data_IF_618185300442
#
_entry.id   IF_618185300442
#
_cell.length_a   1.000
_cell.length_b   1.000
_cell.length_c   1.000
_cell.angle_alpha   90.00
_cell.angle_beta   90.00
_cell.angle_gamma   90.00
#
_symmetry.space_group_name_H-M   'P 1'
#
loop_
_entity.id
_entity.type
_entity.pdbx_description
1 polymer ?
#
# COMPACT_ATOMS: atom_id res chain seq x y z
N UNK A 1 10.61 -31.64 24.96
CA UNK A 1 9.00 -31.40 25.03
C UNK A 1 8.50 -31.06 24.01
N UNK A 2 7.36 -32.12 23.48
CA UNK A 2 6.91 -31.68 22.32
C UNK A 2 5.96 -30.60 23.05
N UNK A 3 5.83 -30.01 21.85
CA UNK A 3 4.27 -28.53 22.12
C UNK A 3 2.81 -29.25 22.32
N UNK A 4 2.35 -28.59 23.43
CA UNK A 4 1.53 -28.82 23.52
C UNK A 4 0.18 -29.24 22.40
N UNK A 5 -0.64 -29.47 22.20
CA UNK A 5 -2.12 -29.42 21.26
C UNK A 5 -2.47 -27.80 21.69
N UNK A 6 -2.72 -27.25 22.74
CA UNK A 6 -2.64 -26.29 23.03
C UNK A 6 -2.32 -25.19 22.61
N UNK A 7 -0.35 -25.01 22.54
CA UNK A 7 0.32 -24.61 22.02
C UNK A 7 0.46 -24.09 20.80
N UNK A 8 0.37 -25.14 20.23
CA UNK A 8 -0.01 -25.57 18.34
C UNK A 8 -1.18 -24.94 18.07
N UNK A 9 -2.44 -25.01 18.50
CA UNK A 9 -3.48 -24.09 18.28
C UNK A 9 -3.49 -22.57 18.83
N UNK A 10 -2.44 -22.31 19.44
CA UNK A 10 -2.09 -20.78 19.97
C UNK A 10 -1.02 -20.30 18.98
N UNK A 11 -0.16 -21.04 19.12
CA UNK A 11 0.84 -20.55 17.56
C UNK A 11 -0.07 -20.47 16.34
N UNK A 12 -0.94 -21.13 15.86
CA UNK A 12 -1.62 -21.32 14.80
C UNK A 12 -2.14 -20.34 15.17
N UNK A 13 -3.20 -20.12 15.81
CA UNK A 13 -4.08 -18.40 15.96
C UNK A 13 -3.41 -17.59 15.36
N UNK A 14 -1.98 -17.09 16.70
CA UNK A 14 -0.98 -16.12 16.14
C UNK A 14 -0.38 -16.15 15.34
N UNK A 15 -0.51 -16.96 14.10
CA UNK A 15 0.57 -16.92 12.38
C UNK A 15 -1.06 -16.82 11.66
N UNK A 16 -1.93 -17.45 11.99
CA UNK A 16 -3.53 -16.71 11.37
C UNK A 16 -3.98 -15.32 11.49
N UNK A 17 -3.24 -15.07 13.07
CA UNK A 17 -3.12 -13.61 13.34
C UNK A 17 -2.35 -12.50 12.39
N UNK A 18 -1.87 -13.05 11.25
CA UNK A 18 -1.58 -12.12 10.28
C UNK A 18 -2.51 -11.69 9.88
N UNK A 19 -3.04 -10.19 10.13
CA UNK A 19 -3.76 -9.51 11.35
C UNK A 19 -5.33 -9.32 10.12
N UNK A 20 -6.51 -9.45 10.44
CA UNK A 20 -7.33 -9.09 9.21
C UNK A 20 -7.34 -7.38 8.67
N UNK A 21 -6.60 -6.69 9.76
CA UNK A 21 -5.59 -5.39 9.34
C UNK A 21 -4.75 -5.33 8.18
N UNK A 22 -4.18 -6.11 7.95
CA UNK A 22 -3.16 -6.61 6.74
C UNK A 22 -3.94 -7.15 5.44
N UNK A 23 -4.87 -8.05 5.88
CA UNK A 23 -5.51 -8.53 4.54
C UNK A 23 -6.12 -7.28 4.09
N UNK A 24 -6.91 -6.36 5.30
CA UNK A 24 -8.18 -5.55 4.78
C UNK A 24 -7.54 -4.38 4.34
N UNK A 25 -6.39 -4.01 4.52
CA UNK A 25 -5.26 -3.00 4.00
C UNK A 25 -4.86 -3.52 2.75
N UNK A 26 -4.52 -4.58 2.13
CA UNK A 26 -4.06 -5.04 0.95
C UNK A 26 -5.13 -5.29 0.19
N UNK A 27 -6.95 -5.60 1.01
CA UNK A 27 -8.22 -5.41 -0.02
C UNK A 27 -8.58 -3.79 -0.71
N UNK A 28 -8.37 -3.00 0.47
CA UNK A 28 -8.52 -1.64 -0.02
C UNK A 28 -7.47 -1.02 -0.93
N UNK A 29 -6.13 -1.17 -0.70
CA UNK A 29 -5.33 -0.96 -1.78
C UNK A 29 -5.42 -1.55 -3.16
N UNK A 30 -6.05 -2.61 -3.05
CA UNK A 30 -6.32 -3.45 -4.41
C UNK A 30 -7.47 -2.63 -4.74
N UNK A 31 -8.54 -2.21 -3.97
CA UNK A 31 -9.62 -1.09 -4.24
C UNK A 31 -9.93 0.12 -5.05
N UNK A 32 -8.68 0.85 -4.41
CA UNK A 32 -7.93 1.78 -4.90
C UNK A 32 -7.48 1.72 -6.06
N UNK A 33 -6.67 0.60 -6.34
CA UNK A 33 -5.81 0.33 -7.69
C UNK A 33 -6.82 0.02 -9.00
N UNK A 34 -8.01 -0.80 -8.26
CA UNK A 34 -9.08 -1.00 -9.39
C UNK A 34 -9.71 0.28 -9.88
N UNK A 35 -9.90 1.23 -8.77
CA UNK A 35 -10.60 2.55 -9.30
C UNK A 35 -9.56 3.59 -9.97
N UNK A 36 -8.25 4.12 -9.89
CA UNK A 36 -7.32 4.08 -10.62
C UNK A 36 -7.06 3.43 -12.31
N UNK A 37 -7.56 2.20 -12.48
CA UNK A 37 -7.19 1.87 -13.42
C UNK A 37 -7.94 1.97 -14.55
N UNK A 38 -9.24 2.96 -14.67
CA UNK A 38 -10.18 3.24 -15.25
C UNK A 38 -9.35 4.58 -16.09
N UNK A 39 -8.73 5.38 -15.28
CA UNK A 39 -8.56 6.72 -15.83
C UNK A 39 -6.97 7.20 -15.88
N UNK A 40 -6.40 6.29 -15.18
CA UNK A 40 -4.87 6.95 -14.63
C UNK A 40 -3.94 5.91 -14.94
N UNK A 41 -4.36 4.71 -15.68
CA UNK A 41 -3.42 3.15 -15.53
C UNK A 41 -1.88 3.88 -16.47
N UNK A 42 -2.13 3.93 -17.53
CA UNK A 42 -0.94 4.58 -18.11
C UNK A 42 -0.09 5.61 -17.69
N UNK A 43 -0.38 6.32 -17.25
CA UNK A 43 0.12 7.52 -16.49
C UNK A 43 1.17 6.55 -15.00
N UNK A 44 0.69 5.74 -13.94
CA UNK A 44 0.87 4.95 -13.34
C UNK A 44 1.71 4.20 -13.65
N UNK A 45 1.61 3.29 -14.72
CA UNK A 45 3.01 2.65 -15.45
C UNK A 45 4.15 3.32 -16.13
N UNK A 46 4.00 4.48 -16.61
CA UNK A 46 4.59 5.39 -16.82
C UNK A 46 6.18 5.77 -16.01
N UNK A 47 5.25 6.30 -15.08
CA UNK A 47 5.89 6.56 -13.44
C UNK A 47 6.51 5.16 -12.42
N UNK A 48 6.03 4.61 -12.33
CA UNK A 48 6.62 2.94 -11.92
C UNK A 48 7.95 2.57 -13.25
N UNK A 49 7.56 3.08 -14.84
CA UNK A 49 8.60 2.32 -15.29
C UNK A 49 10.40 3.75 -14.75
N UNK A 50 9.93 4.81 -14.64
CA UNK A 50 10.50 5.94 -14.74
C UNK A 50 11.50 5.88 -13.38
N UNK A 51 10.81 5.73 -11.83
CA UNK A 51 11.35 5.15 -10.62
C UNK A 51 11.86 4.16 -10.54
N UNK A 52 11.57 2.91 -11.47
CA UNK A 52 11.65 1.74 -11.11
C UNK A 52 11.61 0.91 -10.03
N UNK A 53 10.11 0.90 -9.86
CA UNK A 53 9.29 0.38 -8.62
C UNK A 53 8.47 -0.37 -9.28
N UNK A 54 8.36 -1.51 -9.22
CA UNK A 54 7.49 -2.24 -9.57
C UNK A 54 6.44 -3.04 -8.83
N UNK A 55 5.95 -2.47 -7.54
CA UNK A 55 4.39 -2.30 -7.16
C UNK A 55 3.62 -1.09 -6.65
N UNK A 56 2.74 -1.19 -7.44
CA UNK A 56 1.92 0.41 -7.44
C UNK A 56 1.65 0.90 -5.99
N UNK A 57 1.38 -0.06 -5.42
CA UNK A 57 1.11 0.43 -3.68
C UNK A 57 2.40 0.72 -3.29
N UNK A 58 3.37 0.20 -3.00
CA UNK A 58 5.33 1.03 -2.96
C UNK A 58 5.05 2.71 -3.10
N UNK A 59 4.43 2.47 -4.51
CA UNK A 59 4.87 4.56 -5.63
C UNK A 59 3.30 4.94 -4.94
N UNK A 60 2.34 4.49 -4.58
CA UNK A 60 1.95 5.42 -4.54
C UNK A 60 1.96 5.93 -2.50
N UNK A 61 2.17 5.12 -1.63
CA UNK A 61 2.42 4.81 -0.45
C UNK A 61 4.07 6.09 -0.26
N UNK A 62 5.08 5.98 -1.65
CA UNK A 62 5.88 6.80 -1.20
C UNK A 62 6.00 8.17 -2.07
N UNK A 63 4.54 8.43 -2.63
CA UNK A 63 3.84 9.80 -2.83
C UNK A 63 2.96 10.49 -1.65
N UNK A 64 2.39 9.48 -1.03
CA UNK A 64 1.57 9.74 -0.30
C UNK A 64 2.63 10.57 0.85
N UNK A 65 3.50 10.16 1.37
CA UNK A 65 4.68 10.39 2.28
C UNK A 65 5.78 11.12 1.96
N UNK A 66 5.88 11.24 0.93
CA UNK A 66 6.25 12.58 0.15
C UNK A 66 5.36 13.72 0.42
N UNK A 67 4.93 13.66 -0.05
CA UNK A 67 3.70 15.14 -0.32
C UNK A 67 3.36 15.39 1.64
N UNK A 68 3.13 14.35 2.35
CA UNK A 68 2.84 14.98 3.64
C UNK A 68 3.80 15.07 4.45
N UNK A 69 5.39 15.21 3.93
CA UNK A 69 6.28 16.25 4.14
C UNK A 69 6.47 17.21 4.02
N UNK A 70 5.99 17.53 2.45
CA UNK A 70 5.95 19.18 2.04
C UNK A 70 5.40 19.96 3.20
N UNK A 71 5.34 20.97 3.13
CA UNK A 71 5.19 23.00 3.50
C UNK A 71 3.36 22.59 2.81
N UNK A 72 2.17 23.32 3.39
CA UNK A 72 1.09 23.52 2.95
C UNK A 72 1.23 24.37 1.58
N UNK A 73 2.24 25.42 1.29
CA UNK A 73 2.84 25.67 -0.05
C UNK A 73 3.33 24.99 -1.11
N UNK A 74 4.29 24.39 -0.76
CA UNK A 74 4.88 22.91 -1.59
C UNK A 74 3.57 22.05 -2.14
N UNK A 75 2.99 21.75 -1.36
CA UNK A 75 1.79 21.02 -1.29
C UNK A 75 0.90 21.34 -2.61
N UNK A 76 0.60 22.73 -2.46
CA UNK A 76 -0.52 23.53 -2.58
C UNK A 76 0.51 23.32 -4.52
N UNK A 77 1.28 23.98 -4.85
CA UNK A 77 1.97 24.10 -5.44
C UNK A 77 2.11 22.99 -6.71
N UNK A 78 2.62 21.89 -5.86
CA UNK A 78 2.21 20.41 -6.18
C UNK A 78 1.29 19.84 -7.00
N UNK A 79 0.31 19.58 -5.94
CA UNK A 79 -1.25 19.67 -6.24
C UNK A 79 -1.47 20.33 -7.80
N UNK A 80 -1.36 21.53 -8.15
CA UNK A 80 -1.88 22.55 -9.22
C UNK A 80 -0.88 22.34 -10.26
N UNK A 81 -0.30 20.84 -10.19
CA UNK A 81 0.65 21.02 -11.97
C UNK A 81 -0.29 20.28 -12.71
N UNK A 82 -0.77 20.80 -13.68
CA UNK A 82 -1.50 20.58 -14.66
C UNK A 82 -0.94 19.17 -15.50
#
# INVERSE_FOLDING_TARGET
MAKSAAERKREQRTRDKLSMKEKEALLLSRKIVTALYHNDDAALKRIMARTGIDEEQDLISRFIRGADSMNDRQLLDFIRLP
#
